data_IF_614671577329
#
_entry.id   IF_614671577329
#
_cell.length_a   1.000
_cell.length_b   1.000
_cell.length_c   1.000
_cell.angle_alpha   90.00
_cell.angle_beta   90.00
_cell.angle_gamma   90.00
#
_symmetry.space_group_name_H-M   'P 1'
#
loop_
_entity.id
_entity.type
_entity.pdbx_description
1 polymer ?
#
# COMPACT_ATOMS: atom_id res chain seq x y z
N UNK A 1 -51.28 -62.37 -12.86
CA UNK A 1 -50.08 -61.71 -12.43
C UNK A 1 -49.10 -63.27 -12.16
N UNK A 2 -47.92 -63.42 -13.13
CA UNK A 2 -46.99 -64.09 -13.23
C UNK A 2 -46.28 -64.07 -11.72
N UNK A 3 -46.34 -65.29 -10.65
CA UNK A 3 -45.69 -64.82 -9.36
C UNK A 3 -43.78 -64.99 -9.57
N UNK A 4 -43.22 -63.89 -9.49
CA UNK A 4 -41.52 -64.33 -9.91
C UNK A 4 -41.18 -64.58 -8.65
N UNK A 5 -40.53 -65.48 -8.47
CA UNK A 5 -39.64 -66.53 -7.58
C UNK A 5 -38.46 -65.34 -6.25
N UNK A 6 -38.85 -65.68 -5.51
CA UNK A 6 -37.95 -65.47 -4.63
C UNK A 6 -36.55 -65.23 -4.81
N UNK A 7 -35.92 -66.17 -5.43
CA UNK A 7 -34.65 -66.67 -6.39
C UNK A 7 -34.75 -65.40 -7.01
N UNK A 8 -35.18 -65.19 -8.09
CA UNK A 8 -35.26 -64.58 -9.16
C UNK A 8 -34.99 -62.48 -8.77
N UNK A 9 -35.81 -62.65 -7.60
CA UNK A 9 -36.03 -61.04 -7.15
C UNK A 9 -34.09 -60.68 -6.25
N UNK A 10 -33.91 -61.75 -5.60
CA UNK A 10 -32.66 -62.05 -4.56
C UNK A 10 -31.44 -61.62 -6.12
N UNK A 11 -31.18 -62.35 -6.89
CA UNK A 11 -30.50 -62.54 -8.22
C UNK A 11 -30.64 -60.68 -8.67
N UNK A 12 -31.71 -60.46 -8.75
CA UNK A 12 -31.91 -59.08 -9.65
C UNK A 12 -31.55 -57.60 -8.46
N UNK A 13 -31.69 -58.16 -7.74
CA UNK A 13 -31.54 -56.88 -6.28
C UNK A 13 -29.99 -56.83 -6.22
N UNK A 14 -29.31 -58.10 -6.17
CA UNK A 14 -27.53 -58.09 -5.67
C UNK A 14 -26.85 -57.80 -7.17
N UNK A 15 -27.50 -57.94 -8.15
CA UNK A 15 -27.06 -57.29 -9.81
C UNK A 15 -27.15 -55.55 -9.37
N UNK A 16 -28.35 -55.42 -9.32
CA UNK A 16 -28.78 -53.73 -8.87
C UNK A 16 -27.46 -53.56 -7.93
N UNK A 17 -27.42 -54.25 -6.61
CA UNK A 17 -27.02 -53.35 -5.81
C UNK A 17 -24.82 -53.41 -6.22
N UNK A 18 -25.07 -54.32 -7.01
CA UNK A 18 -23.50 -54.71 -7.62
C UNK A 18 -23.09 -53.74 -8.71
N UNK A 19 -23.86 -53.69 -9.41
CA UNK A 19 -23.76 -52.39 -10.60
C UNK A 19 -23.56 -51.06 -10.08
N UNK A 20 -24.69 -50.76 -9.16
CA UNK A 20 -24.68 -49.70 -8.48
C UNK A 20 -23.47 -49.37 -7.46
N UNK A 21 -22.61 -50.62 -6.86
CA UNK A 21 -21.51 -50.53 -6.48
C UNK A 21 -20.41 -50.36 -7.29
N UNK A 22 -20.59 -50.50 -8.77
CA UNK A 22 -19.72 -50.61 -9.44
C UNK A 22 -19.57 -48.99 -10.25
N UNK A 23 -20.81 -48.27 -10.21
CA UNK A 23 -20.77 -47.10 -10.35
C UNK A 23 -21.17 -46.22 -8.90
N UNK A 24 -19.45 -46.37 -8.36
CA UNK A 24 -19.50 -45.21 -7.58
C UNK A 24 -19.36 -43.86 -7.78
N UNK A 25 -19.85 -43.04 -7.41
CA UNK A 25 -19.79 -41.43 -7.78
C UNK A 25 -18.04 -41.64 -7.64
N UNK A 26 -17.02 -41.32 -9.06
CA UNK A 26 -16.42 -40.85 -9.07
C UNK A 26 -16.48 -39.30 -9.52
N UNK A 27 -15.47 -38.43 -8.53
CA UNK A 27 -15.06 -37.41 -8.78
C UNK A 27 -14.78 -36.52 -10.50
N UNK A 28 -15.16 -37.17 -11.39
CA UNK A 28 -15.41 -36.96 -12.50
C UNK A 28 -16.58 -36.97 -13.17
N UNK A 29 -17.09 -35.50 -13.08
CA UNK A 29 -17.79 -35.20 -13.82
C UNK A 29 -17.83 -34.11 -14.81
N UNK A 30 -19.05 -33.77 -15.43
CA UNK A 30 -18.74 -32.64 -16.94
C UNK A 30 -18.25 -31.33 -15.95
N UNK A 31 -18.44 -31.12 -14.56
CA UNK A 31 -18.29 -29.94 -14.30
C UNK A 31 -16.69 -29.64 -13.82
N UNK A 32 -16.16 -30.67 -14.05
CA UNK A 32 -14.39 -31.33 -13.51
C UNK A 32 -13.29 -31.09 -14.40
N UNK A 33 -14.03 -31.40 -15.71
CA UNK A 33 -13.29 -31.96 -17.00
C UNK A 33 -12.62 -30.55 -17.12
N UNK A 34 -12.95 -29.11 -16.97
CA UNK A 34 -12.71 -28.12 -17.73
C UNK A 34 -11.61 -27.28 -16.46
N UNK A 35 -12.21 -27.69 -14.98
CA UNK A 35 -11.10 -27.28 -14.00
C UNK A 35 -9.66 -27.01 -13.97
N UNK A 36 -9.36 -25.56 -13.73
CA UNK A 36 -7.57 -25.42 -13.69
C UNK A 36 -7.78 -24.72 -12.11
N UNK A 37 -7.06 -25.48 -11.46
CA UNK A 37 -6.70 -25.00 -10.61
C UNK A 37 -5.53 -24.13 -10.24
N UNK A 38 -4.60 -24.22 -11.61
CA UNK A 38 -3.36 -23.66 -11.32
C UNK A 38 -3.43 -21.74 -10.86
N UNK A 39 -3.06 -21.53 -10.14
CA UNK A 39 -2.52 -19.88 -10.03
C UNK A 39 -1.96 -19.40 -11.26
N UNK A 40 -2.82 -18.64 -11.84
CA UNK A 40 -2.60 -17.92 -13.10
C UNK A 40 -2.16 -16.10 -12.88
N UNK A 41 -2.01 -15.69 -11.46
CA UNK A 41 -1.47 -14.67 -10.65
C UNK A 41 -0.21 -14.51 -10.39
N UNK A 42 0.56 -13.04 -11.06
CA UNK A 42 1.75 -13.31 -10.25
C UNK A 42 2.30 -12.33 -8.88
N UNK A 43 2.98 -13.43 -8.19
CA UNK A 43 3.62 -12.90 -6.65
C UNK A 43 3.34 -11.05 -6.80
N UNK A 44 2.33 -10.48 -6.02
CA UNK A 44 2.49 -9.12 -6.06
C UNK A 44 2.99 -8.56 -4.69
N UNK A 45 4.58 -8.27 -3.79
CA UNK A 45 4.72 -7.98 -2.56
C UNK A 45 4.17 -6.58 -2.18
N UNK A 46 3.20 -5.79 -3.51
CA UNK A 46 3.12 -4.24 -3.20
C UNK A 46 1.68 -4.44 -2.48
N UNK A 47 1.10 -5.75 -2.50
CA UNK A 47 -0.50 -6.29 -1.95
C UNK A 47 -0.37 -6.36 -0.77
N UNK A 48 -0.86 -5.87 0.10
CA UNK A 48 -0.71 -6.19 1.50
C UNK A 48 -2.01 -7.06 1.75
N UNK A 49 -1.04 -8.13 2.69
CA UNK A 49 -1.94 -9.29 2.93
C UNK A 49 -1.37 -9.93 4.12
N UNK A 50 -2.09 -10.27 5.19
CA UNK A 50 -2.33 -9.93 6.49
C UNK A 50 -3.38 -11.12 7.17
N UNK A 51 -3.18 -12.30 8.00
CA UNK A 51 -3.68 -13.24 8.48
C UNK A 51 -5.62 -12.95 9.05
N UNK A 52 -5.32 -11.83 10.02
CA UNK A 52 -6.76 -11.14 10.09
C UNK A 52 -7.24 -10.09 9.35
N UNK A 53 -8.33 -9.63 9.12
CA UNK A 53 -9.43 -8.68 8.72
C UNK A 53 -8.53 -7.49 8.81
N UNK A 54 -8.50 -7.23 9.94
CA UNK A 54 -8.42 -6.23 11.21
C UNK A 54 -7.13 -6.26 11.95
N UNK A 55 -6.69 -4.82 11.68
CA UNK A 55 -5.26 -4.96 12.05
C UNK A 55 -4.96 -3.57 12.69
N UNK A 56 -4.90 -3.38 14.22
CA UNK A 56 -4.58 -2.45 14.38
C UNK A 56 -3.38 -1.89 14.76
N UNK A 57 -3.32 -0.47 13.80
CA UNK A 57 -1.61 -0.16 14.28
C UNK A 57 -0.82 0.78 15.37
N UNK A 58 0.34 0.74 15.35
CA UNK A 58 0.92 1.26 16.42
C UNK A 58 1.09 2.72 15.96
N UNK A 59 1.36 4.11 16.10
CA UNK A 59 0.96 4.28 17.51
C UNK A 59 -0.87 4.30 16.60
N UNK A 60 -2.18 4.05 17.86
CA UNK A 60 -3.18 3.84 17.79
C UNK A 60 -3.92 4.97 18.65
N UNK A 61 -4.89 5.35 18.89
CA UNK A 61 -5.67 5.41 19.96
C UNK A 61 -6.02 4.65 21.01
N UNK A 62 -6.36 5.09 22.57
CA UNK A 62 -6.53 4.26 22.93
C UNK A 62 -8.22 2.87 23.06
N UNK A 63 -9.01 3.71 22.16
CA UNK A 63 -10.30 3.21 21.14
C UNK A 63 -9.86 3.47 20.15
N UNK A 64 -9.45 2.53 19.31
CA UNK A 64 -8.97 3.05 17.80
C UNK A 64 -9.93 3.32 16.82
N UNK A 65 -9.79 4.43 16.29
CA UNK A 65 -10.51 5.13 15.31
C UNK A 65 -10.39 4.41 13.85
N UNK A 66 -11.05 4.73 12.47
CA UNK A 66 -11.32 3.94 11.22
C UNK A 66 -9.83 4.07 10.62
N UNK A 67 -8.98 5.29 11.17
CA UNK A 67 -7.87 5.56 10.43
C UNK A 67 -6.55 5.03 11.02
N UNK A 68 -7.10 4.10 12.44
CA UNK A 68 -6.63 3.27 13.11
C UNK A 68 -6.25 1.97 12.95
N UNK A 69 -7.04 1.72 12.40
CA UNK A 69 -7.14 0.11 11.72
C UNK A 69 -7.16 0.03 10.39
N UNK A 70 -5.82 -1.11 9.85
CA UNK A 70 -5.90 -1.15 8.39
C UNK A 70 -7.31 -2.58 8.61
N UNK A 71 -8.27 -2.20 7.38
CA UNK A 71 -9.64 -3.23 7.56
C UNK A 71 -9.20 -3.76 5.88
N UNK A 72 -9.15 -4.87 5.71
CA UNK A 72 -8.75 -5.39 4.53
C UNK A 72 -9.35 -6.95 4.37
N UNK A 73 -10.10 -7.73 3.29
CA UNK A 73 -10.07 -9.02 3.78
C UNK A 73 -8.79 -10.00 3.65
N UNK A 74 -8.83 -11.10 5.14
CA UNK A 74 -7.47 -11.40 5.46
C UNK A 74 -7.48 -13.32 5.12
N UNK A 75 -6.66 -13.52 5.49
CA UNK A 75 -6.17 -15.45 5.18
C UNK A 75 -7.68 -15.89 5.65
N UNK A 76 -7.85 -15.54 7.22
CA UNK A 76 -8.08 -16.67 8.02
C UNK A 76 -9.83 -16.37 7.61
N UNK A 77 -9.99 -14.96 7.20
CA UNK A 77 -11.33 -15.45 6.23
C UNK A 77 -11.63 -15.75 5.39
N UNK A 78 -10.81 -15.92 4.30
CA UNK A 78 -10.44 -16.63 2.88
C UNK A 78 -10.74 -18.40 3.72
N UNK A 79 -9.77 -18.77 4.75
CA UNK A 79 -9.37 -20.01 5.23
C UNK A 79 -10.89 -20.44 5.92
N UNK A 80 -11.38 -19.97 6.21
CA UNK A 80 -12.31 -20.35 6.83
C UNK A 80 -14.03 -20.34 6.02
N UNK A 81 -14.15 -19.45 5.06
CA UNK A 81 -15.11 -19.11 4.33
C UNK A 81 -15.16 -20.75 3.01
N UNK A 82 -13.71 -21.06 2.75
CA UNK A 82 -14.00 -22.23 1.81
C UNK A 82 -13.55 -23.05 2.38
N UNK A 83 -12.65 -23.59 3.72
CA UNK A 83 -12.13 -24.46 4.61
C UNK A 83 -12.71 -24.92 5.07
N UNK A 84 -12.67 -23.90 6.48
CA UNK A 84 -13.08 -23.62 8.31
C UNK A 84 -14.90 -23.91 8.39
N UNK A 85 -15.54 -24.08 7.46
CA UNK A 85 -16.67 -24.28 7.69
C UNK A 85 -17.24 -25.61 7.95
N UNK A 86 -18.82 -25.07 8.73
CA UNK A 86 -19.12 -26.32 9.91
C UNK A 86 -19.14 -27.49 9.64
N UNK A 87 -19.36 -27.54 7.98
CA UNK A 87 -19.59 -28.90 8.09
C UNK A 87 -17.86 -29.54 7.36
N UNK A 88 -17.07 -28.72 7.36
CA UNK A 88 -15.23 -28.82 7.29
C UNK A 88 -14.59 -29.33 8.14
N UNK A 89 -13.28 -28.44 8.21
CA UNK A 89 -12.49 -27.95 9.07
C UNK A 89 -12.71 -26.95 9.97
N UNK A 90 -13.90 -26.70 10.10
CA UNK A 90 -14.39 -25.71 11.36
C UNK A 90 -15.33 -26.50 12.20
N UNK A 91 -15.88 -28.00 11.48
CA UNK A 91 -16.58 -28.99 11.81
C UNK A 91 -16.08 -30.39 12.49
N UNK A 92 -16.98 -31.53 11.82
CA UNK A 92 -16.31 -32.72 12.41
C UNK A 92 -14.63 -33.13 11.71
N UNK A 93 -14.40 -32.33 10.71
CA UNK A 93 -13.23 -33.33 9.89
C UNK A 93 -11.92 -32.93 10.94
N UNK A 94 -11.07 -33.45 10.47
CA UNK A 94 -9.64 -32.77 10.84
C UNK A 94 -8.54 -32.76 9.71
N UNK A 95 -7.68 -31.84 9.45
CA UNK A 95 -7.32 -30.78 10.74
C UNK A 95 -8.37 -29.86 11.02
N UNK A 96 -8.19 -29.67 12.31
CA UNK A 96 -9.01 -28.06 12.55
C UNK A 96 -8.40 -26.48 11.65
N UNK A 97 -8.90 -25.52 11.08
CA UNK A 97 -8.37 -24.87 10.53
C UNK A 97 -9.06 -23.35 11.35
N UNK A 98 -9.17 -23.11 12.48
CA UNK A 98 -9.86 -21.84 13.42
C UNK A 98 -9.10 -20.90 13.97
N UNK A 99 -7.55 -21.65 14.47
CA UNK A 99 -6.76 -20.30 14.45
C UNK A 99 -5.28 -20.31 13.61
N UNK A 100 -4.49 -19.26 13.39
CA UNK A 100 -3.48 -18.99 13.20
C UNK A 100 -2.27 -20.39 13.25
N UNK A 101 -2.19 -20.67 14.45
CA UNK A 101 -1.15 -21.88 14.85
C UNK A 101 -1.82 -23.02 14.39
N UNK A 102 -2.86 -23.32 14.19
CA UNK A 102 -3.58 -24.93 13.02
C UNK A 102 -3.30 -24.33 11.66
N UNK A 103 -3.44 -23.98 10.98
CA UNK A 103 -3.32 -22.93 9.66
C UNK A 103 -1.69 -23.20 9.51
N UNK A 104 -1.16 -22.38 10.52
CA UNK A 104 0.60 -22.69 10.37
C UNK A 104 0.99 -24.18 10.23
N UNK A 105 0.72 -25.12 10.75
CA UNK A 105 0.90 -26.26 10.40
C UNK A 105 1.27 -26.90 10.08
N UNK A 106 0.45 -26.17 8.16
CA UNK A 106 0.61 -26.64 6.67
C UNK A 106 1.37 -25.56 5.85
N UNK A 107 1.63 -24.39 6.67
CA UNK A 107 2.43 -23.42 6.24
C UNK A 107 4.24 -23.44 6.13
N UNK A 108 4.40 -23.45 5.12
CA UNK A 108 6.07 -22.73 5.05
C UNK A 108 6.00 -21.75 4.92
N UNK A 109 6.57 -20.83 6.42
CA UNK A 109 6.71 -19.26 5.82
C UNK A 109 7.87 -18.71 4.84
N UNK A 110 7.75 -18.46 3.98
CA UNK A 110 8.13 -17.44 3.32
C UNK A 110 8.49 -18.13 2.13
N UNK A 111 7.48 -19.26 1.92
CA UNK A 111 7.63 -20.76 0.66
C UNK A 111 6.39 -21.17 0.50
N UNK A 112 5.72 -20.41 -0.76
CA UNK A 112 4.72 -21.02 -1.00
C UNK A 112 4.26 -22.54 -1.53
N UNK A 113 6.04 -22.40 -2.50
CA UNK A 113 5.90 -24.04 -2.80
C UNK A 113 6.08 -25.31 -2.17
N UNK A 114 6.45 -25.08 -0.61
CA UNK A 114 6.77 -25.96 0.55
C UNK A 114 5.29 -25.89 1.35
N UNK A 115 4.33 -24.85 0.90
CA UNK A 115 3.56 -25.21 1.62
C UNK A 115 2.46 -26.57 1.29
N UNK A 116 2.07 -27.26 2.00
CA UNK A 116 1.21 -27.86 1.71
C UNK A 116 -0.28 -27.29 1.77
N UNK A 117 -0.67 -26.30 2.17
CA UNK A 117 -2.01 -25.49 2.23
C UNK A 117 -1.70 -24.93 1.03
N UNK A 118 -0.82 -24.14 0.11
CA UNK A 118 -0.94 -23.71 -1.19
C UNK A 118 -1.15 -25.07 -2.45
N UNK A 119 -0.49 -26.20 -1.89
CA UNK A 119 -0.64 -27.31 -2.84
C UNK A 119 -2.01 -27.98 -2.70
N UNK A 120 -2.74 -27.98 -1.68
CA UNK A 120 -4.13 -28.19 -1.59
C UNK A 120 -5.46 -27.01 -2.62
N UNK A 121 -4.86 -25.97 -2.52
CA UNK A 121 -5.43 -25.20 -3.06
C UNK A 121 -5.15 -24.73 -4.54
N UNK A 122 -4.07 -24.97 -4.84
CA UNK A 122 -3.79 -24.90 -6.66
C UNK A 122 -3.83 -26.78 -7.15
N UNK A 123 -3.43 -27.93 -6.50
CA UNK A 123 -3.14 -28.95 -7.04
C UNK A 123 -4.27 -29.28 -8.17
N UNK A 124 -3.95 -29.66 -9.47
CA UNK A 124 -4.69 -30.60 -10.07
C UNK A 124 -5.20 -32.10 -9.72
N UNK A 125 -4.72 -32.42 -9.00
CA UNK A 125 -4.92 -33.95 -8.25
C UNK A 125 -6.47 -33.48 -7.59
N UNK A 126 -7.49 -33.79 -8.24
CA UNK A 126 -9.07 -33.84 -7.82
C UNK A 126 -9.31 -34.36 -5.90
N UNK A 127 -8.73 -35.56 -5.81
CA UNK A 127 -8.39 -36.48 -4.47
C UNK A 127 -7.72 -35.67 -3.53
N UNK A 128 -6.84 -34.77 -3.87
CA UNK A 128 -6.22 -34.31 -2.82
C UNK A 128 -6.86 -32.24 -2.77
N UNK A 129 -7.41 -32.21 -3.73
CA UNK A 129 -7.81 -30.47 -3.70
C UNK A 129 -8.71 -30.23 -2.84
N UNK A 130 -8.25 -29.13 -2.25
CA UNK A 130 -9.07 -28.08 -1.47
C UNK A 130 -9.71 -26.72 -1.60
N UNK A 131 -10.95 -26.72 -1.48
CA UNK A 131 -11.71 -27.32 -1.17
C UNK A 131 -12.22 -27.95 -2.10
N UNK A 132 -12.58 -28.98 -1.82
CA UNK A 132 -13.25 -30.61 -2.56
C UNK A 132 -14.12 -30.22 -3.76
N UNK A 133 -13.90 -30.44 -4.89
CA UNK A 133 -14.58 -30.02 -6.74
C UNK A 133 -16.09 -29.98 -6.09
N UNK A 134 -16.37 -31.21 -5.81
CA UNK A 134 -17.87 -31.20 -5.29
C UNK A 134 -18.70 -30.20 -4.57
N UNK A 135 -17.76 -29.38 -3.98
CA UNK A 135 -17.84 -28.31 -2.91
C UNK A 135 -19.08 -26.96 -3.60
N UNK A 136 -18.97 -26.97 -4.89
CA UNK A 136 -19.34 -26.15 -5.83
C UNK A 136 -18.61 -24.68 -5.14
N UNK A 137 -17.58 -24.87 -4.60
CA UNK A 137 -17.28 -23.45 -3.95
C UNK A 137 -15.29 -23.39 -4.34
N UNK A 138 -15.14 -22.87 -5.54
CA UNK A 138 -13.85 -22.83 -5.24
C UNK A 138 -13.09 -21.58 -5.30
N UNK A 139 -11.97 -21.62 -4.57
CA UNK A 139 -11.11 -20.07 -4.29
C UNK A 139 -11.05 -19.29 -5.31
N UNK A 140 -11.28 -17.45 -5.28
CA UNK A 140 -10.96 -16.84 -6.71
C UNK A 140 -9.63 -16.84 -7.09
N UNK A 141 -8.72 -16.07 -8.05
CA UNK A 141 -7.95 -15.94 -8.26
C UNK A 141 -6.96 -14.89 -7.24
N UNK A 142 -7.91 -14.05 -6.58
CA UNK A 142 -7.43 -12.46 -5.98
C UNK A 142 -6.91 -13.66 -4.40
N UNK A 143 -8.35 -14.24 -4.02
CA UNK A 143 -8.46 -15.14 -2.68
C UNK A 143 -6.51 -16.03 -3.05
N UNK A 144 -6.25 -16.48 -3.41
CA UNK A 144 -5.43 -17.16 -3.85
C UNK A 144 -3.66 -15.96 -3.57
N UNK A 145 -4.07 -15.27 -4.69
CA UNK A 145 -2.76 -14.54 -4.30
C UNK A 145 -2.85 -13.85 -3.12
N UNK A 146 -3.98 -13.42 -2.36
CA UNK A 146 -3.65 -13.22 -0.96
C UNK A 146 -3.23 -14.19 0.10
N UNK A 147 -3.38 -15.43 -0.53
CA UNK A 147 -2.84 -16.74 0.63
C UNK A 147 -1.10 -16.57 -0.20
N UNK A 148 -0.94 -16.59 -1.22
CA UNK A 148 0.32 -16.44 -2.15
C UNK A 148 1.13 -15.75 -1.25
N UNK A 149 0.62 -14.53 -1.15
CA UNK A 149 1.56 -12.68 -0.83
C UNK A 149 1.48 -13.28 0.47
N UNK A 150 0.72 -13.59 1.58
CA UNK A 150 0.59 -13.57 2.40
C UNK A 150 2.08 -14.82 2.71
N UNK A 151 2.05 -16.22 2.50
CA UNK A 151 2.95 -17.15 2.79
C UNK A 151 4.15 -16.66 2.16
N UNK A 152 4.77 -16.44 1.13
CA UNK A 152 5.65 -15.39 0.65
C UNK A 152 6.42 -14.36 1.53
N UNK A 153 5.35 -13.61 2.49
CA UNK A 153 6.10 -12.28 2.93
C UNK A 153 6.07 -13.32 4.34
N UNK A 154 6.30 -14.38 4.74
CA UNK A 154 6.35 -14.75 6.10
C UNK A 154 5.14 -15.68 6.66
N UNK A 155 4.71 -15.52 6.38
CA UNK A 155 2.94 -15.87 6.59
C UNK A 155 2.93 -15.51 8.32
N UNK A 156 3.14 -14.26 8.49
CA UNK A 156 3.23 -14.33 9.81
C UNK A 156 1.62 -13.42 10.44
N UNK A 157 1.39 -13.89 11.81
CA UNK A 157 0.16 -13.91 13.04
C UNK A 157 -0.34 -12.34 12.32
N UNK A 158 0.74 -11.15 12.50
CA UNK A 158 0.48 -9.78 12.86
C UNK A 158 1.44 -8.89 11.70
N UNK A 159 1.09 -8.18 11.03
CA UNK A 159 2.05 -7.66 9.75
C UNK A 159 3.39 -6.61 10.62
N UNK A 160 4.39 -6.23 9.85
CA UNK A 160 5.43 -5.70 10.41
C UNK A 160 6.06 -4.68 9.47
N UNK A 161 6.42 -3.65 9.41
CA UNK A 161 7.03 -2.80 8.74
C UNK A 161 7.38 -3.53 7.42
N UNK A 162 7.66 -4.74 7.20
CA UNK A 162 8.11 -5.24 6.16
C UNK A 162 6.89 -5.05 4.97
N UNK A 163 6.01 -5.60 5.53
CA UNK A 163 4.22 -5.61 4.75
C UNK A 163 3.62 -4.38 4.80
N UNK A 164 3.88 -3.63 5.83
CA UNK A 164 3.28 -2.33 5.78
C UNK A 164 3.99 -1.18 4.54
N UNK A 165 5.33 -1.39 4.21
CA UNK A 165 6.00 -0.35 3.19
C UNK A 165 5.84 -0.81 1.82
N UNK A 166 5.54 -1.64 1.24
CA UNK A 166 5.35 -1.67 -0.38
C UNK A 166 3.98 -1.37 -0.82
N UNK A 167 3.21 -1.89 0.24
CA UNK A 167 1.72 -1.74 0.26
C UNK A 167 1.69 -0.26 0.32
N UNK A 168 2.07 0.91 1.21
CA UNK A 168 1.35 2.15 1.84
C UNK A 168 2.51 2.73 0.32
N UNK A 169 3.66 2.26 -0.03
CA UNK A 169 4.23 2.98 -0.91
C UNK A 169 3.40 3.00 -2.49
N UNK A 170 2.81 1.64 -2.52
CA UNK A 170 2.30 1.78 -3.97
C UNK A 170 0.73 2.46 -3.46
N UNK A 171 0.06 2.43 -2.65
CA UNK A 171 -1.20 3.24 -2.04
C UNK A 171 -0.90 5.10 -2.77
N UNK A 172 0.37 5.41 -2.00
CA UNK A 172 0.61 6.78 -2.21
C UNK A 172 1.40 6.96 -3.72
N UNK A 173 1.94 6.22 -4.05
CA UNK A 173 1.89 6.18 -5.90
C UNK A 173 1.08 6.41 -6.57
N UNK A 174 -0.05 5.51 -6.20
CA UNK A 174 -1.58 5.12 -7.58
C UNK A 174 -2.48 6.90 -6.71
N UNK A 175 -2.35 6.69 -5.62
CA UNK A 175 -3.52 7.72 -5.19
C UNK A 175 -3.02 8.76 -5.24
N UNK A 176 -1.36 10.06 -4.70
CA UNK A 176 -1.31 10.90 -4.75
C UNK A 176 -0.06 11.06 -5.88
N UNK A 177 -0.06 10.37 -7.20
CA UNK A 177 0.79 10.63 -8.59
C UNK A 177 -0.42 11.22 -9.49
N UNK A 178 -1.37 11.92 -9.15
CA UNK A 178 -2.15 12.75 -10.10
C UNK A 178 -1.36 13.62 -10.90
N UNK A 179 -1.67 13.88 -12.21
CA UNK A 179 -1.07 14.49 -13.22
C UNK A 179 -0.81 16.12 -12.15
N UNK A 180 -1.77 16.51 -11.37
CA UNK A 180 -1.36 17.75 -11.10
C UNK A 180 -1.19 18.41 -9.79
N UNK A 181 -0.22 17.26 -9.28
CA UNK A 181 0.68 17.11 -7.84
C UNK A 181 1.53 16.39 -7.65
N UNK A 182 1.59 15.37 -7.80
CA UNK A 182 2.72 14.08 -8.13
C UNK A 182 3.61 13.60 -9.39
N UNK A 183 3.39 14.61 -10.39
CA UNK A 183 4.15 13.98 -12.21
C UNK A 183 5.08 14.95 -11.89
N UNK A 184 5.91 13.46 -12.95
CA UNK A 184 7.22 14.40 -13.33
C UNK A 184 6.96 15.33 -15.06
N UNK A 185 5.77 14.98 -15.07
CA UNK A 185 5.40 15.95 -16.74
C UNK A 185 5.16 17.51 -16.06
N UNK A 186 5.16 17.09 -14.72
CA UNK A 186 4.14 18.95 -14.15
C UNK A 186 5.51 19.61 -13.41
N UNK A 187 6.55 18.92 -12.51
CA UNK A 187 7.79 19.06 -12.50
C UNK A 187 8.52 19.91 -13.58
N UNK A 188 8.66 18.68 -14.57
CA UNK A 188 9.95 18.73 -15.55
C UNK A 188 9.94 19.57 -16.85
N UNK A 189 8.52 19.92 -16.58
CA UNK A 189 8.34 21.24 -17.99
C UNK A 189 8.58 22.45 -17.34
N UNK A 190 7.94 22.59 -16.48
CA UNK A 190 8.62 24.33 -15.42
C UNK A 190 10.17 24.31 -15.44
N UNK A 191 10.65 23.29 -15.43
CA UNK A 191 12.39 23.46 -15.34
C UNK A 191 12.70 23.57 -16.89
N UNK A 192 12.43 23.13 -17.89
CA UNK A 192 12.84 23.12 -18.90
C UNK A 192 12.33 24.63 -19.57
N UNK A 193 11.07 24.90 -19.46
CA UNK A 193 10.20 26.66 -19.08
C UNK A 193 11.54 27.85 -18.74
N UNK A 194 11.74 27.30 -17.74
CA UNK A 194 12.93 28.14 -16.77
C UNK A 194 14.44 27.92 -17.07
N UNK A 195 14.69 27.33 -18.11
CA UNK A 195 16.00 26.99 -18.58
C UNK A 195 16.66 26.38 -17.86
N UNK A 196 16.90 25.48 -16.68
CA UNK A 196 17.34 24.76 -15.85
C UNK A 196 18.34 23.37 -16.43
N UNK A 197 17.70 22.93 -17.79
CA UNK A 197 18.47 21.87 -18.49
C UNK A 197 19.02 22.30 -19.52
N UNK A 198 19.75 23.80 -19.80
CA UNK A 198 20.86 23.76 -20.38
C UNK A 198 19.93 24.06 -22.00
N UNK A 199 20.52 24.05 -22.98
CA UNK A 199 19.99 23.76 -24.49
C UNK A 199 19.06 22.14 -24.75
N UNK A 200 17.89 22.47 -24.69
CA UNK A 200 16.79 21.37 -24.91
C UNK A 200 16.78 20.97 -26.49
N UNK A 201 16.56 20.46 -26.90
CA UNK A 201 16.29 19.46 -28.01
C UNK A 201 14.95 18.97 -28.47
N UNK A 202 14.00 18.52 -29.44
CA UNK A 202 13.22 17.69 -30.14
C UNK A 202 13.10 16.42 -28.98
N UNK A 203 13.97 15.60 -28.92
CA UNK A 203 14.59 14.48 -28.25
C UNK A 203 14.80 14.59 -27.00
N UNK A 204 14.44 15.28 -26.49
CA UNK A 204 14.19 15.75 -24.88
C UNK A 204 13.74 15.35 -23.96
N UNK A 205 12.44 16.21 -25.30
CA UNK A 205 11.11 15.92 -24.20
C UNK A 205 9.94 15.25 -25.12
N UNK A 206 8.35 14.38 -24.69
CA UNK A 206 7.75 13.87 -25.06
C UNK A 206 6.47 14.79 -24.84
N UNK A 207 5.23 14.29 -25.41
CA UNK A 207 4.10 14.94 -24.88
C UNK A 207 3.44 14.19 -23.94
N UNK A 208 2.76 14.42 -22.10
CA UNK A 208 1.98 13.45 -21.44
C UNK A 208 0.85 14.22 -21.53
N UNK A 209 -0.74 13.56 -22.11
CA UNK A 209 -1.81 13.66 -21.79
C UNK A 209 -2.50 13.55 -20.95
N UNK A 210 -3.09 14.71 -20.05
CA UNK A 210 -3.88 13.30 -19.32
C UNK A 210 -5.61 14.41 -19.20
N UNK A 211 -6.25 12.66 -19.20
CA UNK A 211 -7.86 13.35 -18.93
C UNK A 211 -7.97 13.09 -17.56
N UNK A 212 -8.86 14.04 -17.33
CA UNK A 212 -9.36 14.38 -16.13
C UNK A 212 -10.64 13.52 -15.95
N UNK A 213 -10.47 12.51 -14.78
CA UNK A 213 -11.48 11.49 -14.50
C UNK A 213 -13.20 11.55 -14.59
N UNK A 214 -12.48 12.83 -13.71
CA UNK A 214 -14.62 13.25 -13.22
C UNK A 214 -15.03 14.34 -14.33
N UNK A 215 -14.48 14.96 -14.86
CA UNK A 215 -15.06 16.03 -16.41
C UNK A 215 -14.58 15.63 -17.77
N UNK A 216 -13.69 14.40 -18.12
CA UNK A 216 -13.16 14.53 -19.66
C UNK A 216 -12.60 15.03 -19.89
N UNK A 217 -12.03 16.56 -18.91
CA UNK A 217 -11.28 17.61 -20.05
C UNK A 217 -9.62 17.05 -20.12
N UNK A 218 -8.96 17.04 -21.34
CA UNK A 218 -7.87 17.45 -21.59
C UNK A 218 -6.80 17.98 -21.31
N UNK A 219 -5.93 17.79 -20.74
CA UNK A 219 -5.04 19.27 -20.22
C UNK A 219 -3.35 17.90 -21.27
N UNK A 220 -2.48 18.97 -21.88
CA UNK A 220 -1.60 18.14 -22.46
C UNK A 220 -0.19 19.10 -21.50
N UNK A 221 1.08 18.32 -21.30
CA UNK A 221 2.47 18.74 -20.30
C UNK A 221 3.21 18.66 -21.62
N UNK A 222 4.51 19.09 -21.23
CA UNK A 222 5.58 18.44 -21.70
C UNK A 222 6.47 18.26 -20.49
N UNK A 223 6.88 17.03 -21.09
CA UNK A 223 7.62 16.39 -19.90
C UNK A 223 8.81 15.76 -20.43
N UNK A 224 10.00 15.84 -19.49
CA UNK A 224 11.36 15.68 -20.13
C UNK A 224 11.61 14.02 -19.93
N UNK A 225 12.30 13.63 -21.20
CA UNK A 225 12.28 11.95 -21.65
C UNK A 225 13.18 11.59 -21.53
N UNK A 226 14.23 12.74 -21.74
CA UNK A 226 16.17 12.39 -21.27
C UNK A 226 15.83 12.52 -19.68
N UNK A 227 16.48 11.11 -19.26
CA UNK A 227 16.13 10.70 -18.15
C UNK A 227 17.79 11.55 -16.93
N UNK A 228 18.60 11.53 -17.95
CA UNK A 228 19.68 12.12 -17.40
C UNK A 228 19.84 13.35 -17.62
N UNK A 229 19.08 14.68 -17.96
CA UNK A 229 18.83 15.90 -18.04
C UNK A 229 17.99 16.17 -17.33
N UNK A 230 16.77 15.48 -16.48
CA UNK A 230 15.90 14.98 -15.55
C UNK A 230 16.36 14.94 -14.68
N UNK A 231 17.70 14.55 -13.99
CA UNK A 231 18.19 13.81 -13.02
C UNK A 231 19.22 14.56 -12.51
N UNK A 232 19.31 15.40 -13.26
CA UNK A 232 20.18 16.50 -12.68
C UNK A 232 19.56 17.97 -11.82
N UNK A 233 18.65 17.89 -12.19
CA UNK A 233 18.10 18.43 -11.65
C UNK A 233 16.74 17.53 -10.69
N UNK A 234 16.62 16.76 -10.58
CA UNK A 234 16.07 15.85 -9.75
C UNK A 234 16.73 15.70 -8.34
N UNK A 235 17.40 15.08 -8.51
CA UNK A 235 19.06 14.58 -8.07
C UNK A 235 18.94 15.77 -7.01
N UNK A 236 19.55 16.73 -7.51
CA UNK A 236 19.70 17.93 -6.70
C UNK A 236 18.93 18.70 -5.84
N UNK A 237 17.41 18.63 -6.12
CA UNK A 237 16.44 18.86 -5.50
C UNK A 237 16.33 17.72 -4.45
N UNK A 238 16.49 16.63 -4.94
CA UNK A 238 16.27 15.80 -3.57
C UNK A 238 17.34 15.53 -2.77
N UNK A 239 18.31 15.95 -3.22
CA UNK A 239 19.36 16.40 -1.98
C UNK A 239 19.35 17.71 -1.13
N UNK A 240 18.68 18.72 -1.82
CA UNK A 240 18.26 19.76 -0.70
C UNK A 240 17.14 19.63 0.08
N UNK A 241 16.06 18.93 -0.55
CA UNK A 241 15.36 18.81 0.20
C UNK A 241 15.64 18.25 1.71
N UNK A 242 16.28 17.03 1.28
CA UNK A 242 16.95 15.66 2.48
C UNK A 242 18.10 16.64 3.54
N UNK A 243 19.02 17.32 3.01
CA UNK A 243 19.94 18.55 3.79
C UNK A 243 19.16 19.47 4.23
N UNK A 244 18.23 19.76 4.04
CA UNK A 244 17.45 21.00 5.06
C UNK A 244 16.90 20.23 6.10
N UNK A 245 16.34 19.17 6.58
CA UNK A 245 16.32 18.31 7.37
C UNK A 245 16.95 17.73 8.08
N UNK A 246 18.48 17.21 7.78
CA UNK A 246 19.65 16.83 8.44
C UNK A 246 19.58 18.12 9.41
N UNK A 247 19.46 19.41 9.34
CA UNK A 247 20.21 20.44 10.21
C UNK A 247 21.08 20.15 10.90
N UNK A 248 22.61 20.80 10.42
CA UNK A 248 23.59 21.28 11.03
C UNK A 248 23.56 22.70 10.97
N UNK A 249 24.48 22.96 11.65
CA UNK A 249 25.04 24.22 11.27
C UNK A 249 25.48 24.42 9.46
N UNK A 250 26.37 23.09 9.76
CA UNK A 250 26.86 22.96 7.83
C UNK A 250 25.91 23.05 7.22
N UNK A 251 24.23 22.83 7.40
CA UNK A 251 23.93 22.91 6.49
C UNK A 251 22.60 23.51 5.85
N UNK A 252 22.49 24.66 6.91
CA UNK A 252 21.56 25.80 7.18
C UNK A 252 21.55 26.39 5.79
N UNK A 253 22.45 25.76 4.73
CA UNK A 253 22.37 26.47 3.33
C UNK A 253 21.53 25.76 1.85
N UNK A 254 21.26 24.62 2.12
CA UNK A 254 20.76 23.63 1.45
C UNK A 254 19.22 23.94 1.45
N UNK A 255 18.72 24.87 0.83
CA UNK A 255 17.10 25.14 1.28
C UNK A 255 16.64 24.21 0.25
N UNK A 256 14.92 24.20 0.11
CA UNK A 256 14.19 23.35 -0.84
C UNK A 256 14.60 24.48 -2.02
N UNK A 257 14.60 23.77 -3.36
CA UNK A 257 14.22 24.61 -4.62
C UNK A 257 12.82 25.19 -4.69
N UNK A 258 11.90 25.37 -4.20
CA UNK A 258 10.72 25.60 -3.85
C UNK A 258 10.18 26.96 -3.42
N UNK A 259 9.54 27.80 -4.83
CA UNK A 259 9.29 29.07 -3.91
C UNK A 259 7.80 29.55 -4.77
N UNK A 260 6.64 30.48 -4.15
CA UNK A 260 5.65 30.38 -4.78
C UNK A 260 5.11 31.54 -5.62
N UNK A 261 6.95 31.89 -6.39
CA UNK A 261 6.74 32.78 -6.93
C UNK A 261 8.14 33.43 -7.22
N UNK A 262 9.07 32.58 -7.91
CA UNK A 262 10.74 32.28 -8.58
C UNK A 262 11.55 32.47 -7.83
N UNK A 263 12.52 31.85 -8.28
CA UNK A 263 12.90 31.73 -9.39
C UNK A 263 13.06 30.42 -10.60
N UNK A 264 12.75 28.92 -10.02
CA UNK A 264 13.31 27.93 -10.23
C UNK A 264 11.50 27.21 -10.96
N UNK A 265 10.73 27.12 -10.17
CA UNK A 265 9.17 27.08 -10.39
C UNK A 265 8.19 28.06 -10.29
N UNK A 266 7.38 28.33 -10.46
CA UNK A 266 6.36 28.58 -10.00
C UNK A 266 4.89 27.77 -9.55
N UNK A 267 5.11 26.87 -10.13
CA UNK A 267 4.52 25.41 -9.76
C UNK A 267 4.35 25.35 -8.51
N UNK A 268 2.89 25.01 -7.59
CA UNK A 268 3.30 24.13 -6.91
C UNK A 268 3.17 22.30 -6.80
N UNK A 269 3.92 22.23 -8.09
CA UNK A 269 3.74 20.95 -8.50
C UNK A 269 5.04 20.25 -7.79
N UNK A 270 4.93 18.77 -6.92
CA UNK A 270 5.84 18.38 -5.99
C UNK A 270 6.00 16.87 -7.17
N UNK A 271 7.61 17.24 -7.22
CA UNK A 271 7.81 15.86 -7.99
C UNK A 271 7.55 14.67 -8.34
N UNK A 272 7.86 13.50 -8.81
CA UNK A 272 7.58 12.70 -8.96
C UNK A 272 7.44 11.82 -7.74
N UNK A 273 6.54 10.86 -7.58
CA UNK A 273 6.59 9.78 -6.39
C UNK A 273 6.87 8.29 -7.23
N UNK A 274 7.51 7.82 -8.11
CA UNK A 274 8.02 6.95 -8.35
C UNK A 274 8.30 5.79 -7.97
N UNK A 275 9.52 6.24 -6.80
CA UNK A 275 10.00 5.08 -6.47
C UNK A 275 10.46 5.61 -4.71
N UNK A 276 10.53 4.84 -3.65
CA UNK A 276 10.25 5.34 -2.48
C UNK A 276 11.50 6.32 -1.89
N UNK A 277 12.82 6.12 -2.73
CA UNK A 277 13.54 7.56 -2.31
C UNK A 277 12.69 8.86 -2.56
N UNK A 278 11.92 8.85 -4.03
CA UNK A 278 11.01 10.25 -3.95
C UNK A 278 10.11 10.74 -2.75
N UNK A 279 9.48 9.24 -2.63
CA UNK A 279 8.11 8.89 -1.62
C UNK A 279 8.83 9.39 -0.38
N UNK A 280 10.60 8.99 -0.19
CA UNK A 280 10.74 9.47 1.46
C UNK A 280 10.88 11.15 0.90
N UNK A 281 11.72 11.29 0.10
CA UNK A 281 11.80 12.74 0.10
C UNK A 281 10.12 13.75 0.14
N UNK A 282 9.15 13.18 0.23
CA UNK A 282 8.23 14.05 -0.17
C UNK A 282 7.27 13.55 1.73
N UNK A 283 7.68 12.58 2.33
CA UNK A 283 6.80 12.34 3.22
C UNK A 283 7.39 13.64 4.20
N UNK A 284 9.04 13.64 3.93
CA UNK A 284 10.21 14.38 4.73
C UNK A 284 9.70 15.91 4.73
N UNK A 285 9.22 16.30 2.80
CA UNK A 285 8.91 17.45 2.77
C UNK A 285 7.95 18.60 3.17
N UNK A 286 8.42 20.08 3.24
CA UNK A 286 7.20 20.45 4.57
C UNK A 286 6.04 21.64 3.94
N UNK A 287 4.87 20.65 4.29
CA UNK A 287 3.50 21.08 3.41
C UNK A 287 3.34 22.51 3.87
N UNK A 288 4.14 23.54 4.70
CA UNK A 288 3.12 24.54 5.04
C UNK A 288 4.50 26.07 4.87
N UNK A 289 5.35 25.59 4.92
CA UNK A 289 6.67 26.87 5.34
C UNK A 289 6.68 27.25 3.93
N UNK A 290 6.22 28.45 3.98
CA UNK A 290 6.10 29.98 3.03
C UNK A 290 7.78 30.17 2.74
N UNK A 291 7.56 29.98 0.74
CA UNK A 291 8.73 30.44 0.47
C UNK A 291 8.91 31.89 0.33
N UNK A 292 10.63 32.29 0.50
CA UNK A 292 11.13 33.61 0.48
C UNK A 292 11.03 34.27 -0.77
N UNK A 293 10.33 35.53 -1.35
CA UNK A 293 10.57 36.09 -2.51
C UNK A 293 12.00 36.27 -3.24
N UNK A 294 12.78 36.89 -2.35
CA UNK A 294 14.19 36.83 -2.48
C UNK A 294 15.45 36.18 -1.99
N UNK A 295 16.33 35.49 -2.56
CA UNK A 295 17.54 34.70 -2.00
C UNK A 295 18.14 35.09 -0.59
N UNK A 296 18.16 34.07 -0.31
CA UNK A 296 18.13 34.05 1.15
C UNK A 296 19.74 33.16 1.64
N UNK A 297 20.24 32.38 0.43
CA UNK A 297 21.55 31.99 0.57
C UNK A 297 21.80 31.64 -0.87
N UNK A 298 23.16 31.56 -1.12
CA UNK A 298 24.15 31.19 -2.55
C UNK A 298 24.98 29.91 -1.91
N UNK A 299 24.92 28.98 -2.97
CA UNK A 299 26.11 28.17 -2.17
C UNK A 299 27.66 28.36 -2.86
N UNK A 300 28.46 28.35 -2.14
CA UNK A 300 29.74 29.40 -2.46
C UNK A 300 30.53 27.99 -3.45
N UNK A 301 30.37 26.64 -3.45
CA UNK A 301 30.63 25.92 -4.54
C UNK A 301 30.05 25.81 -5.73
N UNK A 302 28.91 25.85 -5.33
CA UNK A 302 27.92 25.17 -6.82
C UNK A 302 27.22 26.79 -7.24
N UNK A 303 27.45 27.83 -6.40
CA UNK A 303 26.67 29.26 -6.89
C UNK A 303 25.14 28.76 -7.32
N UNK A 304 24.42 27.89 -6.98
CA UNK A 304 23.03 27.67 -6.66
C UNK A 304 22.74 28.90 -5.44
N UNK A 305 21.27 29.65 -5.94
CA UNK A 305 20.66 30.42 -5.21
C UNK A 305 19.00 30.15 -4.67
N UNK A 306 19.20 30.40 -3.37
CA UNK A 306 18.34 29.53 -1.85
C UNK A 306 17.26 30.17 -2.07
N UNK A 307 16.03 30.22 -1.20
CA UNK A 307 14.67 31.14 -1.18
C UNK A 307 14.16 30.60 -0.31
N UNK A 308 14.14 29.87 0.66
CA UNK A 308 13.31 29.12 1.77
C UNK A 308 13.85 29.82 3.15
N UNK A 309 12.91 30.50 3.56
CA UNK A 309 13.35 31.22 4.93
C UNK A 309 12.51 30.14 6.09
N UNK A 310 13.43 30.08 7.13
CA UNK A 310 13.28 29.50 8.25
C UNK A 310 13.61 28.41 8.91
N UNK A 311 13.59 28.03 10.21
CA UNK A 311 13.37 26.88 11.34
C UNK A 311 12.64 25.83 10.50
N UNK A 312 12.95 24.58 9.95
CA UNK A 312 12.31 23.45 9.27
C UNK A 312 11.34 23.08 10.43
N UNK A 313 11.69 23.27 11.72
CA UNK A 313 10.58 22.68 12.77
C UNK A 313 9.15 23.47 12.54
N UNK A 314 9.92 24.65 11.99
CA UNK A 314 8.50 26.09 12.18
C UNK A 314 7.26 25.17 11.37
N UNK A 315 6.97 24.45 10.78
CA UNK A 315 6.03 23.95 9.61
C UNK A 315 4.50 23.42 10.69
N UNK A 316 3.62 23.10 10.31
CA UNK A 316 2.23 22.91 11.38
C UNK A 316 1.64 21.67 10.07
N UNK A 317 1.98 21.26 9.32
CA UNK A 317 1.86 20.09 8.02
C UNK A 317 2.74 19.32 7.46
N UNK A 318 2.46 18.05 7.59
CA UNK A 318 2.72 16.65 7.90
C UNK A 318 2.11 16.06 6.33
N UNK A 319 2.96 15.08 5.96
CA UNK A 319 2.04 14.18 5.10
C UNK A 319 1.04 13.52 5.85
N UNK A 320 1.14 12.64 6.93
CA UNK A 320 0.15 12.46 7.30
C UNK A 320 -0.84 13.21 8.17
N UNK A 321 -0.56 14.43 8.58
CA UNK A 321 -1.61 15.56 8.68
C UNK A 321 -2.57 15.79 7.62
N UNK A 322 -2.42 15.79 6.29
CA UNK A 322 -3.06 15.67 4.97
C UNK A 322 -4.16 14.93 4.46
N UNK A 323 -3.40 13.61 4.96
CA UNK A 323 -4.22 12.03 4.64
C UNK A 323 -4.96 11.84 5.49
N UNK A 324 -5.09 12.18 7.10
CA UNK A 324 -5.48 11.88 8.26
C UNK A 324 -6.30 12.72 8.80
N UNK A 325 -7.70 12.89 8.31
CA UNK A 325 -8.36 14.02 9.16
C UNK A 325 -8.69 14.06 10.71
N UNK A 326 -8.54 12.74 11.89
CA UNK A 326 -8.54 12.09 12.77
C UNK A 326 -7.01 13.03 13.52
N UNK A 327 -6.64 13.28 13.11
CA UNK A 327 -5.24 13.96 13.98
C UNK A 327 -5.15 15.27 13.76
N UNK A 328 -4.54 15.93 14.75
CA UNK A 328 -3.86 17.39 14.41
C UNK A 328 -2.47 17.07 14.77
N UNK A 329 -1.70 18.12 13.95
CA UNK A 329 -0.51 18.43 13.93
C UNK A 329 -0.30 19.88 14.99
N UNK A 330 0.70 19.85 15.66
CA UNK A 330 1.73 20.64 16.34
C UNK A 330 2.51 20.92 15.02
N UNK A 331 2.91 22.34 15.51
CA UNK A 331 4.46 23.05 15.14
C UNK A 331 5.64 22.27 15.79
N UNK A 332 6.31 21.86 15.28
CA UNK A 332 7.66 20.91 15.96
C UNK A 332 8.18 21.86 16.75
N UNK A 333 8.71 23.50 16.27
CA UNK A 333 9.44 24.35 16.73
C UNK A 333 8.48 25.06 18.43
N UNK A 334 7.47 25.62 17.99
CA UNK A 334 6.43 25.70 18.96
C UNK A 334 5.78 25.34 20.15
N UNK A 335 5.66 23.85 19.41
CA UNK A 335 4.16 23.23 20.44
C UNK A 335 3.28 22.95 20.14
N UNK A 336 2.69 24.18 19.31
CA UNK A 336 1.21 24.61 19.43
C UNK A 336 0.51 23.55 18.31
N UNK A 337 -0.23 23.06 18.77
CA UNK A 337 -0.98 22.38 17.89
C UNK A 337 -2.04 23.20 16.91
N UNK A 338 -2.42 22.58 16.14
CA UNK A 338 -3.65 23.38 15.07
C UNK A 338 -4.89 23.23 15.91
N UNK A 339 -5.64 24.14 15.61
CA UNK A 339 -7.19 23.91 16.16
C UNK A 339 -7.91 23.37 15.22
N UNK A 340 -7.87 23.20 14.21
CA UNK A 340 -8.47 22.22 12.72
C UNK A 340 -7.04 21.38 11.65
N UNK A 341 -7.81 20.74 11.26
CA UNK A 341 -7.06 20.03 9.94
C UNK A 341 -5.87 20.61 9.22
N UNK A 342 -4.90 21.03 8.94
CA UNK A 342 -4.21 21.61 8.53
C UNK A 342 -3.86 21.45 6.90
N UNK A 343 -4.91 21.55 6.38
CA UNK A 343 -5.22 21.61 5.02
C UNK A 343 -5.14 20.13 4.51
N UNK A 344 -5.91 19.88 3.27
CA UNK A 344 -6.28 18.61 2.62
C UNK A 344 -5.13 18.05 1.28
N UNK A 345 -5.33 16.82 1.41
CA UNK A 345 -4.88 16.61 -0.44
C UNK A 345 -6.00 17.39 -1.39
N UNK A 346 -5.95 17.51 -2.61
CA UNK A 346 -7.41 17.54 -3.22
C UNK A 346 -8.67 17.37 -3.18
N UNK A 347 -8.70 16.29 -1.98
CA UNK A 347 -10.22 15.85 -1.49
C UNK A 347 -9.45 15.59 -0.05
N UNK A 348 -10.63 15.57 0.61
CA UNK A 348 -10.80 15.03 2.10
C UNK A 348 -10.12 13.70 2.56
N UNK A 349 -8.99 13.45 3.15
CA UNK A 349 -8.21 13.17 3.47
C UNK A 349 -7.31 11.93 2.34
N UNK A 350 -7.39 13.10 0.75
CA UNK A 350 -6.39 12.74 0.01
C UNK A 350 -7.52 11.49 -0.48
N UNK A 351 -8.96 11.40 -0.52
CA UNK A 351 -9.78 10.50 -1.15
C UNK A 351 -8.99 9.02 -1.16
N UNK A 352 -8.38 9.00 0.53
CA UNK A 352 -8.01 7.79 0.98
C UNK A 352 -8.96 7.05 1.41
N UNK A 353 -9.18 5.56 1.67
CA UNK A 353 -10.40 4.65 2.60
C UNK A 353 -9.27 4.76 3.56
N UNK A 354 -10.07 4.56 4.88
CA UNK A 354 -9.78 4.48 6.08
C UNK A 354 -8.57 3.33 6.50
N UNK A 355 -8.34 2.29 5.75
CA UNK A 355 -7.54 1.35 5.92
C UNK A 355 -6.46 1.39 5.56
N UNK A 356 -6.43 2.19 4.02
CA UNK A 356 -5.35 3.28 3.57
C UNK A 356 -4.67 3.87 4.21
N UNK A 357 -5.26 4.81 4.82
CA UNK A 357 -4.83 5.59 5.61
C UNK A 357 -3.63 5.44 6.82
N UNK A 358 -4.48 3.78 7.42
CA UNK A 358 -3.99 3.10 8.53
C UNK A 358 -2.49 2.59 8.40
N UNK A 359 -3.02 2.10 7.22
CA UNK A 359 -1.50 1.78 6.77
C UNK A 359 -0.32 2.49 6.11
N UNK A 360 -0.64 3.44 5.74
CA UNK A 360 0.50 4.53 5.30
C UNK A 360 1.12 4.90 6.71
N UNK A 361 -0.21 5.13 8.24
CA UNK A 361 0.53 5.40 9.58
C UNK A 361 1.27 4.44 10.29
N UNK A 362 0.89 3.07 9.77
CA UNK A 362 1.43 1.81 9.82
C UNK A 362 2.98 1.44 9.46
N UNK A 363 3.35 2.13 8.23
CA UNK A 363 4.57 2.50 7.60
C UNK A 363 4.91 3.87 8.18
N UNK A 364 4.63 4.71 8.42
CA UNK A 364 4.93 6.21 8.74
C UNK A 364 6.14 6.68 9.94
N UNK A 365 5.25 5.38 10.69
CA UNK A 365 5.44 6.08 12.54
C UNK A 365 7.03 4.44 12.17
N UNK A 366 6.75 3.53 11.77
CA UNK A 366 7.64 2.52 11.87
C UNK A 366 8.71 2.55 11.19
N UNK A 367 8.93 3.03 10.17
CA UNK A 367 10.08 3.38 9.09
C UNK A 367 11.13 3.92 9.76
N UNK A 368 12.66 3.70 9.84
CA UNK A 368 13.35 4.25 9.89
C UNK A 368 13.98 5.39 9.17
N UNK A 369 13.86 5.29 7.98
CA UNK A 369 13.92 6.22 7.32
C UNK A 369 13.15 7.69 7.57
N UNK A 370 12.18 7.68 8.05
CA UNK A 370 11.66 8.57 8.53
C UNK A 370 12.13 9.45 9.91
N UNK A 371 12.60 10.30 10.22
CA UNK A 371 13.25 10.73 10.97
C UNK A 371 12.18 11.10 12.50
N UNK A 372 12.37 10.87 13.32
CA UNK A 372 11.45 10.71 14.67
C UNK A 372 11.35 12.36 15.37
N UNK A 373 11.79 13.26 14.76
CA UNK A 373 10.92 15.03 15.09
C UNK A 373 10.27 14.57 14.06
N UNK A 374 9.55 14.03 12.80
CA UNK A 374 8.59 14.12 11.78
C UNK A 374 7.23 13.06 12.51
N UNK A 375 7.56 12.10 13.29
CA UNK A 375 7.23 11.18 14.47
C UNK A 375 6.48 11.62 15.52
N UNK A 376 7.65 12.16 16.41
CA UNK A 376 7.03 12.68 17.52
C UNK A 376 7.70 13.86 18.08
N UNK A 377 8.28 14.29 17.59
CA UNK A 377 8.70 16.32 17.85
C UNK A 377 9.88 15.75 18.23
N UNK A 378 10.32 16.87 18.73
CA UNK A 378 11.88 17.16 19.21
C UNK A 378 11.40 17.07 20.57
N UNK A 379 12.43 16.03 21.28
CA UNK A 379 12.47 15.40 22.43
C UNK A 379 11.28 14.46 23.03
N UNK A 380 10.94 14.13 21.96
CA UNK A 380 9.55 13.05 21.91
C UNK A 380 8.18 14.03 22.66
N UNK A 381 8.30 15.25 22.34
CA UNK A 381 7.08 15.94 23.12
C UNK A 381 5.52 15.63 22.53
N UNK A 382 5.87 15.23 21.05
CA UNK A 382 4.63 14.60 20.13
C UNK A 382 4.36 16.06 19.48
N UNK A 383 3.91 15.24 18.10
CA UNK A 383 3.73 16.21 17.36
C UNK A 383 2.21 16.10 16.83
N UNK A 384 1.68 14.65 16.76
CA UNK A 384 0.47 14.41 16.59
C UNK A 384 -0.34 14.30 17.67
N UNK A 385 -1.45 14.94 17.76
CA UNK A 385 -2.63 14.39 18.41
C UNK A 385 -4.10 13.92 17.68
N UNK A 386 -4.47 12.76 18.29
CA UNK A 386 -6.15 12.68 18.09
C UNK A 386 -7.05 14.00 18.24
N UNK A 387 -7.63 13.80 17.10
CA UNK A 387 -9.04 15.06 17.40
C UNK A 387 -9.72 14.66 18.89
N UNK A 388 -10.04 13.40 18.59
CA UNK A 388 -11.23 13.17 19.70
C UNK A 388 -11.06 12.78 21.03
N UNK A 389 -9.74 12.17 21.08
CA UNK A 389 -9.67 11.64 22.53
C UNK A 389 -8.41 13.05 23.25
N UNK A 390 -7.73 13.72 22.59
CA UNK A 390 -6.77 14.40 22.86
C UNK A 390 -5.49 13.62 22.66
N UNK A 391 -5.94 12.68 22.57
CA UNK A 391 -3.99 11.79 23.15
C UNK A 391 -3.26 12.30 22.30
N UNK A 392 -1.77 12.40 22.97
CA UNK A 392 -0.46 12.95 21.91
C UNK A 392 0.27 11.84 21.25
N UNK A 393 0.62 11.57 20.30
CA UNK A 393 1.47 10.19 19.70
C UNK A 393 2.72 10.76 20.08
N UNK A 394 3.17 10.06 21.10
CA UNK A 394 4.56 9.29 21.30
C UNK A 394 5.26 8.37 21.07
N UNK A 395 6.77 8.37 20.94
CA UNK A 395 7.71 7.38 21.29
C UNK A 395 7.24 6.17 22.07
#
# INVERSE_FOLDING_TARGET
>A
MKKVSLKTAVIFLTVVFVSSSLFQCRKTGDLVQNLNRNFTGNADSTVFASFYDNNTITPADATPDVNDIIKVRGVKTVIHEYCGTSNCHGGPIAPKFDSYTEIMKYVSAGNPGASKLWDYITTNDFDKAMPPVNSSHELSTSDKGLIYNWILNGAKERPNLADFRPAAIRIINDGCGSANCHNQATATGGWARKGLLGPLTTADTTQYTYINPATGSITVYCQLSNVTLRNSVWNAYKDSVKKFYTDTVAFASFRPYKIFGTPVSALSTRGPLQNYDDIIMDAMYPKSPRSNSGVVYIDPVTLKSFYVKGNYLNVASTMVSRIDSTILVANPFTGVYATSQQGDMAYGDGGLKPGEIALIKAWYFADPNIPDVWKYGNANAGIFKYRKSGTIIKR
#
